data_IF_962244251674
#
_entry.id   IF_962244251674
#
_cell.length_a   1.000
_cell.length_b   1.000
_cell.length_c   1.000
_cell.angle_alpha   90.00
_cell.angle_beta   90.00
_cell.angle_gamma   90.00
#
_symmetry.space_group_name_H-M   'P 1'
#
loop_
_entity.id
_entity.type
_entity.pdbx_description
1 polymer ?
2 non-polymer ?
3 non-polymer ?
4 water ?
#
# COMPACT_ATOMS: atom_id res chain seq x y z
N UNK A 1 -13.85 -13.77 0.28
CA UNK A 1 -14.24 -12.38 0.01
C UNK A 1 -14.00 -12.08 -1.45
N UNK A 2 -14.98 -11.49 -2.12
CA UNK A 2 -14.85 -11.17 -3.53
C UNK A 2 -15.54 -9.85 -3.84
N UNK A 3 -15.10 -9.21 -4.93
CA UNK A 3 -15.72 -8.00 -5.42
C UNK A 3 -15.94 -8.11 -6.92
N UNK A 4 -16.74 -7.21 -7.46
CA UNK A 4 -16.77 -7.03 -8.90
C UNK A 4 -16.96 -5.57 -9.27
N UNK A 5 -16.76 -5.27 -10.55
CA UNK A 5 -16.89 -3.93 -11.07
C UNK A 5 -17.95 -3.95 -12.16
N UNK A 6 -18.95 -3.09 -12.02
CA UNK A 6 -20.05 -3.05 -12.97
C UNK A 6 -20.64 -4.43 -13.21
N UNK A 7 -20.77 -5.21 -12.14
CA UNK A 7 -21.41 -6.51 -12.20
C UNK A 7 -20.62 -7.58 -12.94
N UNK A 8 -19.32 -7.36 -13.11
CA UNK A 8 -18.47 -8.28 -13.84
C UNK A 8 -18.02 -9.50 -13.08
N UNK A 9 -16.98 -10.17 -13.57
CA UNK A 9 -16.49 -11.38 -12.95
C UNK A 9 -15.84 -11.10 -11.59
N UNK A 10 -15.85 -12.11 -10.74
CA UNK A 10 -15.37 -11.97 -9.36
C UNK A 10 -13.88 -11.65 -9.28
N UNK A 11 -13.52 -10.84 -8.29
CA UNK A 11 -12.15 -10.42 -8.05
C UNK A 11 -11.77 -10.76 -6.61
N UNK A 12 -10.67 -11.46 -6.42
CA UNK A 12 -10.24 -11.85 -5.09
C UNK A 12 -9.05 -11.08 -4.55
N UNK A 13 -8.41 -10.31 -5.43
CA UNK A 13 -7.21 -9.53 -5.08
C UNK A 13 -6.70 -8.84 -6.33
N UNK A 14 -5.74 -7.95 -6.17
CA UNK A 14 -5.06 -7.35 -7.29
C UNK A 14 -5.61 -6.03 -7.77
N UNK A 15 -5.15 -5.59 -8.94
CA UNK A 15 -5.52 -4.29 -9.48
C UNK A 15 -6.57 -4.42 -10.56
N UNK A 16 -7.59 -3.57 -10.48
CA UNK A 16 -8.69 -3.57 -11.44
C UNK A 16 -9.02 -2.15 -11.85
N UNK A 17 -9.25 -1.95 -13.14
CA UNK A 17 -9.71 -0.67 -13.64
C UNK A 17 -11.19 -0.45 -13.29
N UNK A 18 -11.52 0.78 -12.92
CA UNK A 18 -12.89 1.16 -12.63
C UNK A 18 -13.19 2.41 -13.44
N UNK A 19 -14.04 2.27 -14.45
CA UNK A 19 -14.36 3.36 -15.37
C UNK A 19 -15.51 4.19 -14.86
N UNK A 20 -15.35 5.51 -14.88
CA UNK A 20 -16.34 6.42 -14.34
C UNK A 20 -16.65 7.56 -15.31
N UNK A 21 -17.90 8.00 -15.30
CA UNK A 21 -18.29 9.18 -16.06
C UNK A 21 -18.04 10.42 -15.21
N UNK A 22 -17.34 11.40 -15.78
CA UNK A 22 -17.05 12.64 -15.08
C UNK A 22 -17.75 13.81 -15.77
N UNK A 23 -17.96 14.90 -15.03
CA UNK A 23 -18.49 16.12 -15.63
C UNK A 23 -17.57 16.56 -16.75
N UNK A 24 -18.10 16.66 -17.98
CA UNK A 24 -17.30 16.99 -19.15
C UNK A 24 -16.72 18.39 -19.09
N UNK A 25 -17.36 19.29 -18.34
CA UNK A 25 -16.89 20.66 -18.22
C UNK A 25 -16.85 21.09 -16.77
N UNK A 26 -15.76 21.74 -16.38
CA UNK A 26 -15.62 22.24 -15.02
C UNK A 26 -14.97 23.62 -14.98
N UNK A 27 -15.35 24.41 -14.00
CA UNK A 27 -14.72 25.69 -13.75
C UNK A 27 -13.95 25.55 -12.45
N UNK A 28 -12.88 26.36 -12.28
CA UNK A 28 -11.93 26.24 -11.16
C UNK A 28 -12.59 26.14 -9.78
N UNK A 29 -13.79 26.70 -9.64
CA UNK A 29 -14.52 26.61 -8.38
C UNK A 29 -15.21 25.28 -8.19
N UNK A 30 -15.39 24.56 -9.29
CA UNK A 30 -16.17 23.32 -9.28
C UNK A 30 -15.36 22.09 -8.87
N UNK A 31 -15.91 21.27 -7.99
CA UNK A 31 -15.30 20.00 -7.64
C UNK A 31 -16.09 18.79 -8.14
N UNK A 32 -15.39 17.81 -8.69
CA UNK A 32 -16.02 16.65 -9.30
C UNK A 32 -16.31 15.57 -8.28
N UNK A 33 -17.52 15.03 -8.34
CA UNK A 33 -17.88 13.90 -7.49
C UNK A 33 -17.75 12.60 -8.28
N UNK A 34 -17.06 11.62 -7.70
CA UNK A 34 -16.94 10.32 -8.32
C UNK A 34 -17.52 9.30 -7.36
N UNK A 35 -18.74 8.87 -7.64
CA UNK A 35 -19.45 7.95 -6.78
C UNK A 35 -19.08 6.52 -7.17
N UNK A 36 -18.17 5.91 -6.41
CA UNK A 36 -17.69 4.59 -6.74
C UNK A 36 -18.65 3.49 -6.28
N UNK A 37 -19.65 3.87 -5.49
CA UNK A 37 -20.69 2.91 -5.11
C UNK A 37 -21.46 2.46 -6.34
N UNK A 38 -21.42 3.27 -7.39
CA UNK A 38 -22.10 2.92 -8.63
C UNK A 38 -21.37 1.85 -9.43
N UNK A 39 -20.15 1.49 -9.00
CA UNK A 39 -19.33 0.56 -9.78
C UNK A 39 -18.76 -0.65 -9.04
N UNK A 40 -18.34 -0.46 -7.78
CA UNK A 40 -17.65 -1.53 -7.06
C UNK A 40 -18.55 -2.12 -5.98
N UNK A 41 -18.70 -3.44 -6.00
CA UNK A 41 -19.46 -4.14 -4.97
C UNK A 41 -18.68 -5.31 -4.46
N UNK A 42 -18.85 -5.65 -3.19
CA UNK A 42 -18.14 -6.78 -2.61
C UNK A 42 -19.06 -7.61 -1.75
N UNK A 43 -18.66 -8.85 -1.48
CA UNK A 43 -19.49 -9.75 -0.69
C UNK A 43 -18.65 -10.78 0.06
N UNK A 44 -19.29 -11.37 1.05
CA UNK A 44 -18.72 -12.47 1.79
C UNK A 44 -19.03 -13.75 1.03
N UNK A 45 -18.03 -14.63 0.88
CA UNK A 45 -18.21 -15.78 0.01
C UNK A 45 -18.95 -16.95 0.65
N UNK A 46 -19.18 -16.89 1.96
CA UNK A 46 -20.03 -17.87 2.63
C UNK A 46 -21.42 -17.34 2.91
N UNK A 47 -21.49 -16.06 3.26
CA UNK A 47 -22.70 -15.48 3.79
C UNK A 47 -22.92 -15.92 5.23
N UNK A 48 -23.99 -15.43 5.84
CA UNK A 48 -24.38 -15.87 7.16
C UNK A 48 -23.53 -15.33 8.30
N UNK A 49 -22.62 -14.41 8.02
CA UNK A 49 -21.76 -13.84 9.06
C UNK A 49 -20.97 -14.92 9.80
N UNK A 50 -20.50 -15.91 9.03
CA UNK A 50 -19.74 -17.01 9.60
C UNK A 50 -18.24 -16.70 9.73
N UNK A 51 -17.63 -16.28 8.61
CA UNK A 51 -16.25 -15.82 8.61
C UNK A 51 -16.29 -14.39 8.06
N UNK A 52 -16.50 -13.42 8.94
CA UNK A 52 -16.79 -12.06 8.51
C UNK A 52 -15.56 -11.37 7.93
N UNK A 53 -15.75 -10.65 6.83
CA UNK A 53 -14.67 -9.88 6.21
C UNK A 53 -14.60 -8.46 6.76
N UNK A 54 -13.38 -7.97 6.88
CA UNK A 54 -13.12 -6.63 7.40
C UNK A 54 -12.31 -5.86 6.39
N UNK A 55 -12.89 -4.78 5.87
CA UNK A 55 -12.32 -4.07 4.74
C UNK A 55 -12.03 -2.63 5.12
N UNK A 56 -10.87 -2.13 4.72
CA UNK A 56 -10.59 -0.70 4.89
C UNK A 56 -9.80 -0.17 3.71
N UNK A 57 -9.73 1.15 3.58
CA UNK A 57 -8.88 1.74 2.56
C UNK A 57 -7.55 2.14 3.19
N UNK A 58 -6.51 2.19 2.37
CA UNK A 58 -5.13 2.21 2.88
C UNK A 58 -4.41 3.52 2.64
N UNK A 59 -3.72 3.96 3.68
CA UNK A 59 -2.79 5.08 3.61
C UNK A 59 -1.95 5.03 2.34
N UNK A 60 -1.85 6.16 1.65
CA UNK A 60 -1.08 6.22 0.42
C UNK A 60 -1.94 6.25 -0.83
N UNK A 61 -3.21 5.86 -0.70
CA UNK A 61 -4.18 6.01 -1.78
C UNK A 61 -4.17 7.47 -2.20
N UNK A 62 -4.09 7.72 -3.50
CA UNK A 62 -3.84 9.08 -3.98
C UNK A 62 -4.27 9.28 -5.43
N UNK A 63 -4.19 10.53 -5.89
CA UNK A 63 -4.40 10.83 -7.29
C UNK A 63 -3.23 10.28 -8.11
N UNK A 64 -3.40 10.22 -9.43
CA UNK A 64 -2.39 9.56 -10.27
C UNK A 64 -1.73 10.50 -11.27
N UNK A 65 -0.41 10.42 -11.33
CA UNK A 65 0.40 11.16 -12.28
C UNK A 65 0.09 12.64 -12.37
N UNK A 66 -0.71 13.01 -13.38
CA UNK A 66 -1.01 14.40 -13.67
C UNK A 66 -1.76 15.12 -12.55
N UNK A 67 -2.61 14.38 -11.84
CA UNK A 67 -3.46 14.99 -10.83
C UNK A 67 -2.85 14.98 -9.43
N UNK A 68 -1.57 14.66 -9.34
CA UNK A 68 -0.88 14.57 -8.06
C UNK A 68 -0.91 15.90 -7.30
N UNK A 69 -1.15 16.98 -8.03
CA UNK A 69 -1.24 18.30 -7.43
C UNK A 69 -2.64 18.60 -6.92
N UNK A 70 -3.59 17.74 -7.31
CA UNK A 70 -4.99 17.98 -6.94
C UNK A 70 -5.27 17.72 -5.47
N UNK A 71 -6.24 18.45 -4.93
CA UNK A 71 -6.73 18.23 -3.57
C UNK A 71 -8.07 17.52 -3.65
N UNK A 72 -8.48 16.91 -2.55
CA UNK A 72 -9.79 16.29 -2.51
C UNK A 72 -10.18 15.71 -1.17
N UNK A 73 -11.27 14.95 -1.21
CA UNK A 73 -11.76 14.23 -0.04
C UNK A 73 -12.17 12.85 -0.51
N UNK A 74 -12.13 11.89 0.40
CA UNK A 74 -12.58 10.54 0.12
C UNK A 74 -13.58 10.14 1.18
N UNK A 75 -14.82 9.92 0.77
CA UNK A 75 -15.84 9.42 1.66
C UNK A 75 -15.77 7.90 1.68
N UNK A 76 -15.65 7.32 2.89
CA UNK A 76 -15.69 5.87 3.06
C UNK A 76 -16.46 5.55 4.32
N UNK A 77 -17.58 4.84 4.14
CA UNK A 77 -18.27 4.20 5.27
C UNK A 77 -18.44 5.12 6.48
N UNK A 78 -19.18 6.20 6.29
CA UNK A 78 -19.58 7.13 7.36
C UNK A 78 -18.57 8.21 7.74
N UNK A 79 -17.41 8.23 7.10
CA UNK A 79 -16.39 9.24 7.40
C UNK A 79 -15.85 9.84 6.11
N UNK A 80 -15.58 11.14 6.14
CA UNK A 80 -14.98 11.80 4.99
C UNK A 80 -13.56 12.19 5.34
N UNK A 81 -12.60 11.58 4.65
CA UNK A 81 -11.18 11.78 4.89
C UNK A 81 -10.57 12.76 3.89
N UNK A 82 -9.55 13.51 4.30
CA UNK A 82 -8.77 14.21 3.28
C UNK A 82 -8.17 13.19 2.30
N UNK A 83 -8.05 13.58 1.03
CA UNK A 83 -7.47 12.73 0.01
C UNK A 83 -6.39 13.56 -0.68
N UNK A 84 -5.20 12.98 -0.89
CA UNK A 84 -4.80 11.59 -0.67
C UNK A 84 -4.87 11.15 0.79
N UNK A 85 -5.07 9.85 0.99
CA UNK A 85 -5.23 9.30 2.33
C UNK A 85 -3.89 9.26 3.05
N UNK A 86 -3.88 9.83 4.25
CA UNK A 86 -2.66 9.87 5.05
C UNK A 86 -2.73 8.90 6.21
N UNK A 87 -3.82 8.14 6.27
CA UNK A 87 -4.02 7.16 7.32
C UNK A 87 -4.93 6.08 6.76
N UNK A 88 -5.03 4.96 7.46
CA UNK A 88 -6.00 3.94 7.07
C UNK A 88 -7.38 4.36 7.54
N UNK A 89 -8.40 4.00 6.76
CA UNK A 89 -9.77 4.36 7.10
C UNK A 89 -10.36 3.41 8.14
N UNK A 90 -11.56 3.76 8.60
CA UNK A 90 -12.37 2.87 9.41
C UNK A 90 -12.65 1.59 8.63
N UNK A 91 -13.07 0.56 9.37
CA UNK A 91 -13.34 -0.76 8.81
C UNK A 91 -14.82 -0.95 8.50
N UNK A 92 -15.09 -1.47 7.31
CA UNK A 92 -16.42 -1.93 6.93
C UNK A 92 -16.45 -3.44 7.05
N UNK A 93 -17.50 -3.97 7.67
CA UNK A 93 -17.59 -5.41 7.89
C UNK A 93 -18.60 -6.01 6.92
N UNK A 94 -18.19 -7.08 6.25
CA UNK A 94 -18.96 -7.68 5.19
C UNK A 94 -19.17 -9.16 5.49
N UNK A 95 -20.44 -9.53 5.69
CA UNK A 95 -20.79 -10.89 6.11
C UNK A 95 -21.91 -11.54 5.32
N UNK A 96 -22.57 -10.77 4.45
CA UNK A 96 -23.65 -11.28 3.60
C UNK A 96 -23.11 -11.68 2.23
N UNK A 97 -23.75 -12.67 1.60
CA UNK A 97 -23.37 -13.08 0.25
C UNK A 97 -23.94 -12.12 -0.78
N UNK A 98 -25.03 -11.44 -0.41
CA UNK A 98 -25.59 -10.41 -1.27
C UNK A 98 -24.58 -9.28 -1.41
N UNK A 99 -24.22 -8.92 -2.65
CA UNK A 99 -23.22 -7.88 -2.87
C UNK A 99 -23.58 -6.56 -2.22
N UNK A 100 -22.59 -5.93 -1.61
CA UNK A 100 -22.76 -4.60 -1.05
C UNK A 100 -21.95 -3.63 -1.88
N UNK A 101 -22.63 -2.66 -2.52
CA UNK A 101 -21.89 -1.58 -3.19
C UNK A 101 -21.02 -0.86 -2.17
N UNK A 102 -19.79 -0.56 -2.54
CA UNK A 102 -18.89 0.08 -1.59
C UNK A 102 -19.35 1.51 -1.29
N UNK A 103 -19.41 1.88 0.00
CA UNK A 103 -19.82 3.23 0.37
C UNK A 103 -18.63 4.17 0.23
N UNK A 104 -18.35 4.52 -1.02
CA UNK A 104 -17.07 5.12 -1.39
C UNK A 104 -17.30 6.19 -2.44
N UNK A 105 -16.91 7.41 -2.12
CA UNK A 105 -16.99 8.52 -3.07
C UNK A 105 -15.71 9.33 -3.02
N UNK A 106 -15.29 9.80 -4.19
CA UNK A 106 -14.11 10.64 -4.29
C UNK A 106 -14.54 12.02 -4.73
N UNK A 107 -14.07 13.04 -4.01
CA UNK A 107 -14.34 14.42 -4.37
C UNK A 107 -13.03 15.05 -4.83
N UNK A 108 -13.05 15.60 -6.04
CA UNK A 108 -11.84 16.16 -6.64
C UNK A 108 -11.97 17.67 -6.79
N UNK A 109 -10.97 18.40 -6.29
CA UNK A 109 -10.97 19.86 -6.37
C UNK A 109 -9.96 20.36 -7.40
N UNK A 116 -7.71 23.93 -20.99
CA UNK A 116 -8.31 23.00 -21.93
C UNK A 116 -8.64 21.68 -21.26
N UNK A 117 -8.14 20.59 -21.84
CA UNK A 117 -8.38 19.26 -21.27
C UNK A 117 -7.51 19.06 -20.03
N UNK A 118 -8.15 18.89 -18.88
CA UNK A 118 -7.44 18.66 -17.63
C UNK A 118 -7.38 17.17 -17.30
N UNK A 119 -8.44 16.45 -17.65
CA UNK A 119 -8.45 15.00 -17.48
C UNK A 119 -8.78 14.33 -18.81
N UNK A 120 -7.96 13.35 -19.18
CA UNK A 120 -8.16 12.60 -20.42
C UNK A 120 -8.98 11.34 -20.19
N UNK A 121 -9.84 11.03 -21.16
CA UNK A 121 -10.52 9.75 -21.15
C UNK A 121 -9.44 8.68 -21.24
N UNK A 122 -9.54 7.66 -20.39
CA UNK A 122 -8.58 6.56 -20.40
C UNK A 122 -7.43 6.74 -19.43
N UNK A 123 -7.35 7.94 -18.85
CA UNK A 123 -6.31 8.27 -17.90
C UNK A 123 -6.64 7.77 -16.49
N UNK A 124 -5.69 7.09 -15.85
CA UNK A 124 -5.85 6.75 -14.44
C UNK A 124 -5.76 8.03 -13.63
N UNK A 125 -6.81 8.35 -12.88
CA UNK A 125 -6.87 9.60 -12.13
C UNK A 125 -6.66 9.41 -10.62
N UNK A 126 -6.82 8.19 -10.15
CA UNK A 126 -6.62 7.89 -8.73
C UNK A 126 -6.39 6.39 -8.56
N UNK A 127 -5.61 6.04 -7.54
CA UNK A 127 -5.35 4.65 -7.21
C UNK A 127 -5.75 4.46 -5.77
N UNK A 128 -6.78 3.65 -5.56
CA UNK A 128 -7.32 3.44 -4.23
C UNK A 128 -6.98 2.03 -3.76
N UNK A 129 -6.17 1.94 -2.71
CA UNK A 129 -5.76 0.67 -2.15
C UNK A 129 -6.74 0.25 -1.06
N UNK A 130 -7.21 -0.98 -1.18
CA UNK A 130 -8.17 -1.52 -0.24
C UNK A 130 -7.57 -2.78 0.38
N UNK A 131 -7.77 -2.96 1.67
CA UNK A 131 -7.25 -4.12 2.39
C UNK A 131 -8.39 -4.94 2.97
N UNK A 132 -8.28 -6.25 2.84
CA UNK A 132 -9.22 -7.21 3.39
C UNK A 132 -8.54 -8.21 4.34
N UNK A 133 -9.19 -8.46 5.45
CA UNK A 133 -8.77 -9.48 6.39
C UNK A 133 -10.05 -10.04 7.00
N UNK A 134 -10.14 -11.36 7.07
CA UNK A 134 -11.31 -12.00 7.62
C UNK A 134 -11.19 -12.25 9.09
N UNK A 135 -11.95 -13.22 9.61
CA UNK A 135 -12.08 -13.48 11.02
C UNK A 135 -11.45 -14.78 11.50
N UNK A 136 -11.61 -15.82 10.72
CA UNK A 136 -11.10 -17.14 11.12
C UNK A 136 -9.66 -17.34 10.66
N UNK A 137 -8.93 -18.19 11.39
CA UNK A 137 -7.53 -18.44 11.09
C UNK A 137 -6.71 -17.17 11.09
N UNK A 138 -5.91 -16.99 10.03
CA UNK A 138 -5.06 -15.82 9.88
C UNK A 138 -5.87 -14.65 9.30
N UNK A 139 -7.06 -14.96 8.82
CA UNK A 139 -7.89 -13.96 8.18
C UNK A 139 -7.65 -13.88 6.68
N UNK A 140 -6.64 -14.61 6.18
CA UNK A 140 -6.37 -14.66 4.75
C UNK A 140 -6.35 -13.27 4.11
N UNK A 141 -5.45 -12.40 4.57
CA UNK A 141 -5.43 -11.01 4.09
C UNK A 141 -5.18 -10.89 2.60
N UNK A 142 -5.83 -9.90 1.97
CA UNK A 142 -5.70 -9.67 0.55
C UNK A 142 -5.65 -8.18 0.26
N UNK A 143 -4.90 -7.83 -0.79
CA UNK A 143 -4.80 -6.45 -1.24
C UNK A 143 -5.54 -6.27 -2.54
N UNK A 144 -6.28 -5.17 -2.64
CA UNK A 144 -6.93 -4.76 -3.87
C UNK A 144 -6.47 -3.35 -4.20
N UNK A 145 -6.32 -3.06 -5.49
CA UNK A 145 -6.16 -1.68 -5.92
C UNK A 145 -7.22 -1.36 -6.97
N UNK A 146 -7.90 -0.24 -6.78
CA UNK A 146 -8.88 0.24 -7.73
C UNK A 146 -8.27 1.42 -8.50
N UNK A 147 -8.01 1.20 -9.79
CA UNK A 147 -7.50 2.27 -10.65
C UNK A 147 -8.68 2.97 -11.28
N UNK A 148 -8.93 4.21 -10.88
CA UNK A 148 -10.09 4.96 -11.33
C UNK A 148 -9.75 5.65 -12.64
N UNK A 149 -10.55 5.40 -13.66
CA UNK A 149 -10.29 5.92 -15.00
C UNK A 149 -11.51 6.64 -15.54
N UNK A 150 -11.32 7.83 -16.11
CA UNK A 150 -12.44 8.57 -16.68
C UNK A 150 -12.83 8.01 -18.05
N UNK A 151 -14.13 7.93 -18.30
CA UNK A 151 -14.65 7.51 -19.60
C UNK A 151 -14.59 8.64 -20.60
N UNK A 152 -14.40 9.85 -20.12
CA UNK A 152 -14.51 11.03 -20.97
C UNK A 152 -13.52 12.13 -20.62
N UNK A 153 -13.40 13.09 -21.53
CA UNK A 153 -12.60 14.28 -21.30
C UNK A 153 -13.28 15.16 -20.27
N UNK A 154 -12.46 15.86 -19.48
CA UNK A 154 -12.96 16.93 -18.62
C UNK A 154 -12.18 18.19 -18.99
N UNK A 155 -12.90 19.24 -19.29
CA UNK A 155 -12.27 20.45 -19.72
C UNK A 155 -12.45 21.59 -18.78
N UNK A 156 -11.38 22.36 -18.70
CA UNK A 156 -11.13 23.51 -17.84
C UNK A 156 -11.08 23.17 -16.36
N UNK B 1 12.29 14.51 0.51
CA UNK B 1 12.66 13.25 1.15
C UNK B 1 13.19 12.29 0.09
N UNK B 2 14.33 11.65 0.37
CA UNK B 2 14.94 10.76 -0.60
C UNK B 2 15.58 9.57 0.09
N UNK B 3 15.69 8.46 -0.64
CA UNK B 3 16.39 7.27 -0.17
C UNK B 3 17.38 6.79 -1.23
N UNK B 4 18.29 5.91 -0.82
CA UNK B 4 19.03 5.13 -1.79
C UNK B 4 19.29 3.72 -1.28
N UNK B 5 19.73 2.86 -2.20
CA UNK B 5 19.97 1.46 -1.90
C UNK B 5 21.43 1.16 -2.24
N UNK B 6 22.17 0.69 -1.24
CA UNK B 6 23.59 0.40 -1.42
C UNK B 6 24.33 1.57 -2.03
N UNK B 7 23.98 2.78 -1.59
CA UNK B 7 24.65 3.99 -2.04
C UNK B 7 24.36 4.42 -3.47
N UNK B 8 23.32 3.84 -4.07
CA UNK B 8 22.96 4.16 -5.44
C UNK B 8 22.31 5.52 -5.61
N UNK B 9 21.69 5.73 -6.77
CA UNK B 9 21.06 7.02 -7.06
C UNK B 9 19.84 7.27 -6.18
N UNK B 10 19.53 8.56 -5.97
CA UNK B 10 18.44 8.94 -5.11
C UNK B 10 17.09 8.46 -5.61
N UNK B 11 16.23 8.08 -4.68
CA UNK B 11 14.90 7.56 -4.97
C UNK B 11 13.89 8.44 -4.24
N UNK B 12 12.90 8.96 -4.96
CA UNK B 12 11.91 9.83 -4.34
C UNK B 12 10.53 9.22 -4.20
N UNK B 13 10.35 8.04 -4.79
CA UNK B 13 9.10 7.30 -4.73
C UNK B 13 9.23 6.06 -5.60
N UNK B 14 8.25 5.17 -5.51
CA UNK B 14 8.22 4.05 -6.42
C UNK B 14 8.81 2.76 -5.89
N UNK B 15 8.93 1.79 -6.78
CA UNK B 15 9.40 0.46 -6.44
C UNK B 15 10.87 0.29 -6.76
N UNK B 16 11.61 -0.22 -5.77
CA UNK B 16 13.03 -0.48 -5.96
C UNK B 16 13.33 -1.89 -5.48
N UNK B 17 14.17 -2.58 -6.23
CA UNK B 17 14.62 -3.91 -5.84
C UNK B 17 15.82 -3.80 -4.90
N UNK B 18 15.78 -4.55 -3.82
CA UNK B 18 16.84 -4.52 -2.82
C UNK B 18 17.40 -5.93 -2.67
N UNK B 19 18.66 -6.10 -3.04
CA UNK B 19 19.27 -7.41 -3.06
C UNK B 19 20.03 -7.66 -1.77
N UNK B 20 19.84 -8.86 -1.23
CA UNK B 20 20.45 -9.21 0.04
C UNK B 20 21.24 -10.50 -0.08
N UNK B 21 22.28 -10.62 0.74
CA UNK B 21 23.04 -11.86 0.84
C UNK B 21 22.59 -12.63 2.06
N UNK B 22 22.04 -13.82 1.84
CA UNK B 22 21.51 -14.63 2.94
C UNK B 22 22.37 -15.85 3.20
N UNK B 23 22.30 -16.36 4.42
CA UNK B 23 22.97 -17.61 4.77
C UNK B 23 22.50 -18.68 3.80
N UNK B 24 23.43 -19.31 3.08
CA UNK B 24 23.08 -20.28 2.04
C UNK B 24 22.36 -21.51 2.60
N UNK B 25 22.60 -21.81 3.87
CA UNK B 25 21.97 -22.97 4.50
C UNK B 25 21.37 -22.61 5.85
N UNK B 26 20.14 -23.06 6.09
CA UNK B 26 19.52 -22.87 7.39
C UNK B 26 19.00 -24.19 7.95
N UNK B 27 19.23 -24.42 9.23
CA UNK B 27 18.80 -25.64 9.90
C UNK B 27 17.36 -25.53 10.35
N UNK B 28 16.71 -26.67 10.60
CA UNK B 28 15.36 -26.64 11.15
C UNK B 28 15.32 -25.89 12.48
N UNK B 29 14.34 -25.01 12.65
CA UNK B 29 14.20 -24.23 13.87
C UNK B 29 15.03 -22.96 13.86
N UNK B 30 15.74 -22.75 12.75
CA UNK B 30 16.53 -21.55 12.55
C UNK B 30 15.68 -20.56 11.76
N UNK B 31 15.86 -19.28 12.02
CA UNK B 31 15.17 -18.26 11.25
C UNK B 31 16.12 -17.53 10.32
N UNK B 32 15.63 -17.15 9.15
CA UNK B 32 16.39 -16.27 8.27
C UNK B 32 16.19 -14.85 8.74
N UNK B 33 17.29 -14.16 9.00
CA UNK B 33 17.22 -12.75 9.37
C UNK B 33 17.66 -11.92 8.18
N UNK B 34 16.80 -11.03 7.74
CA UNK B 34 17.13 -10.13 6.64
C UNK B 34 17.24 -8.71 7.16
N UNK B 35 18.48 -8.24 7.33
CA UNK B 35 18.72 -6.90 7.84
C UNK B 35 18.77 -5.92 6.68
N UNK B 36 17.80 -5.03 6.60
CA UNK B 36 17.74 -4.10 5.49
C UNK B 36 18.41 -2.78 5.83
N UNK B 37 18.79 -2.59 7.09
CA UNK B 37 19.44 -1.34 7.48
C UNK B 37 20.78 -1.16 6.79
N UNK B 38 21.41 -2.25 6.40
CA UNK B 38 22.69 -2.20 5.71
C UNK B 38 22.53 -1.80 4.25
N UNK B 39 21.29 -1.77 3.77
CA UNK B 39 21.05 -1.55 2.35
C UNK B 39 20.28 -0.27 2.03
N UNK B 40 19.30 0.08 2.85
CA UNK B 40 18.43 1.20 2.54
C UNK B 40 18.64 2.35 3.52
N UNK B 41 18.91 3.54 3.00
CA UNK B 41 19.02 4.72 3.84
C UNK B 41 18.17 5.84 3.25
N UNK B 42 17.65 6.69 4.12
CA UNK B 42 16.83 7.81 3.69
C UNK B 42 17.18 9.07 4.45
N UNK B 43 16.89 10.22 3.86
CA UNK B 43 17.25 11.50 4.49
C UNK B 43 16.24 12.59 4.16
N UNK B 44 16.23 13.61 5.01
CA UNK B 44 15.46 14.82 4.77
C UNK B 44 16.26 15.66 3.79
N UNK B 45 15.58 16.22 2.78
CA UNK B 45 16.30 16.92 1.71
C UNK B 45 16.67 18.36 2.04
N UNK B 46 16.17 18.89 3.16
CA UNK B 46 16.49 20.24 3.59
C UNK B 46 17.28 20.30 4.90
N UNK B 47 16.98 19.38 5.81
CA UNK B 47 17.64 19.36 7.11
C UNK B 47 17.04 20.34 8.10
N UNK B 48 17.61 20.38 9.29
CA UNK B 48 17.17 21.33 10.30
C UNK B 48 15.83 21.05 10.94
N UNK B 49 15.20 19.93 10.57
CA UNK B 49 13.82 19.65 10.98
C UNK B 49 12.88 20.80 10.59
N UNK B 50 13.23 21.47 9.50
CA UNK B 50 12.41 22.54 8.94
C UNK B 50 11.11 22.00 8.35
N UNK B 51 11.22 20.90 7.61
CA UNK B 51 10.06 20.23 7.06
C UNK B 51 10.25 18.75 7.29
N UNK B 52 9.90 18.31 8.49
CA UNK B 52 10.24 16.98 8.96
C UNK B 52 9.45 15.89 8.21
N UNK B 53 10.15 14.83 7.85
CA UNK B 53 9.55 13.70 7.16
C UNK B 53 9.10 12.63 8.17
N UNK B 54 7.93 12.07 7.91
CA UNK B 54 7.35 11.03 8.75
C UNK B 54 7.20 9.78 7.91
N UNK B 55 7.84 8.70 8.31
CA UNK B 55 7.87 7.46 7.53
C UNK B 55 7.31 6.30 8.33
N UNK B 56 6.50 5.48 7.69
CA UNK B 56 6.06 4.24 8.31
C UNK B 56 5.90 3.15 7.26
N UNK B 57 5.74 1.91 7.70
CA UNK B 57 5.48 0.84 6.75
C UNK B 57 3.98 0.58 6.74
N UNK B 58 3.49 -0.01 5.66
CA UNK B 58 2.07 0.03 5.38
C UNK B 58 1.41 -1.35 5.38
N UNK B 59 0.24 -1.38 6.00
CA UNK B 59 -0.68 -2.51 5.95
C UNK B 59 -0.75 -3.14 4.56
N UNK B 60 -0.63 -4.46 4.50
CA UNK B 60 -0.69 -5.15 3.24
C UNK B 60 0.66 -5.68 2.77
N UNK B 61 1.73 -5.07 3.27
CA UNK B 61 3.08 -5.56 2.98
C UNK B 61 3.17 -7.05 3.33
N UNK B 62 3.72 -7.84 2.42
CA UNK B 62 3.60 -9.29 2.54
C UNK B 62 4.74 -10.02 1.84
N UNK B 63 4.84 -11.32 2.12
CA UNK B 63 5.73 -12.20 1.36
C UNK B 63 5.23 -12.29 -0.07
N UNK B 64 6.11 -12.68 -0.98
CA UNK B 64 5.75 -12.68 -2.39
C UNK B 64 5.36 -14.05 -2.93
N UNK B 65 4.07 -14.24 -3.15
CA UNK B 65 3.55 -15.42 -3.82
C UNK B 65 3.88 -16.76 -3.20
N UNK B 66 4.96 -17.37 -3.69
CA UNK B 66 5.30 -18.75 -3.32
C UNK B 66 5.78 -18.87 -1.86
N UNK B 67 5.92 -17.73 -1.19
CA UNK B 67 6.44 -17.74 0.18
C UNK B 67 5.42 -17.24 1.19
N UNK B 68 4.16 -17.15 0.79
CA UNK B 68 3.12 -16.68 1.70
C UNK B 68 2.74 -17.76 2.71
N UNK B 69 3.23 -18.97 2.47
CA UNK B 69 3.04 -20.07 3.41
C UNK B 69 4.02 -19.92 4.57
N UNK B 70 4.93 -18.95 4.46
CA UNK B 70 5.93 -18.72 5.48
C UNK B 70 5.41 -17.84 6.62
N UNK B 71 5.97 -18.04 7.80
CA UNK B 71 5.66 -17.19 8.94
C UNK B 71 6.74 -16.13 9.06
N UNK B 72 6.36 -14.94 9.50
CA UNK B 72 7.32 -13.87 9.59
C UNK B 72 7.05 -12.81 10.62
N UNK B 73 8.09 -12.06 10.92
CA UNK B 73 7.97 -10.89 11.76
C UNK B 73 8.78 -9.78 11.12
N UNK B 74 8.31 -8.56 11.29
CA UNK B 74 9.03 -7.43 10.75
C UNK B 74 9.40 -6.54 11.91
N UNK B 75 10.69 -6.24 12.04
CA UNK B 75 11.16 -5.29 13.03
C UNK B 75 11.28 -3.93 12.35
N UNK B 76 10.64 -2.93 12.93
CA UNK B 76 10.71 -1.58 12.41
C UNK B 76 10.82 -0.59 13.55
N UNK B 77 11.91 0.17 13.59
CA UNK B 77 12.06 1.22 14.58
C UNK B 77 11.82 0.68 15.99
N UNK B 78 12.47 -0.44 16.30
CA UNK B 78 12.43 -1.06 17.62
C UNK B 78 11.14 -1.80 18.00
N UNK B 79 10.21 -1.92 17.06
CA UNK B 79 8.97 -2.65 17.32
C UNK B 79 8.84 -3.89 16.43
N UNK B 80 8.37 -4.99 16.99
CA UNK B 80 8.11 -6.17 16.20
C UNK B 80 6.65 -6.25 15.78
N UNK B 81 6.42 -6.58 14.52
CA UNK B 81 5.08 -6.73 13.97
C UNK B 81 5.00 -8.07 13.25
N UNK B 82 3.86 -8.77 13.39
CA UNK B 82 3.67 -9.94 12.53
C UNK B 82 3.75 -9.55 11.07
N UNK B 83 4.30 -10.44 10.24
CA UNK B 83 4.40 -10.21 8.81
C UNK B 83 3.71 -11.39 8.13
N UNK B 84 2.80 -11.13 7.17
CA UNK B 84 2.47 -9.84 6.54
C UNK B 84 1.84 -8.82 7.48
N UNK B 85 2.03 -7.55 7.19
CA UNK B 85 1.51 -6.48 8.03
C UNK B 85 0.00 -6.40 7.88
N UNK B 86 -0.70 -6.47 9.00
CA UNK B 86 -2.15 -6.30 9.00
C UNK B 86 -2.54 -4.90 9.46
N UNK B 87 -1.54 -4.08 9.75
CA UNK B 87 -1.73 -2.70 10.18
C UNK B 87 -0.55 -1.91 9.64
N UNK B 88 -0.58 -0.59 9.79
CA UNK B 88 0.61 0.21 9.58
C UNK B 88 1.53 0.05 10.77
N UNK B 89 2.79 0.47 10.61
CA UNK B 89 3.74 0.46 11.71
C UNK B 89 3.85 1.85 12.31
N UNK B 90 4.64 1.95 13.37
CA UNK B 90 4.88 3.24 13.99
C UNK B 90 5.63 4.19 13.06
N UNK B 91 5.60 5.47 13.40
CA UNK B 91 6.21 6.50 12.58
C UNK B 91 7.64 6.84 13.01
N UNK B 92 8.54 6.88 12.04
CA UNK B 92 9.92 7.34 12.25
C UNK B 92 10.05 8.73 11.65
N UNK B 93 10.56 9.68 12.44
CA UNK B 93 10.77 11.04 11.97
C UNK B 93 12.19 11.19 11.46
N UNK B 94 12.33 11.80 10.29
CA UNK B 94 13.64 12.12 9.72
C UNK B 94 13.66 13.61 9.34
N UNK B 95 14.52 14.37 10.02
CA UNK B 95 14.58 15.81 9.83
C UNK B 95 15.94 16.31 9.39
N UNK B 96 16.93 15.42 9.33
CA UNK B 96 18.29 15.80 8.97
C UNK B 96 18.69 15.26 7.60
N UNK B 97 19.63 15.94 6.95
CA UNK B 97 20.18 15.49 5.67
C UNK B 97 21.07 14.25 5.79
N UNK B 98 21.41 13.89 7.02
CA UNK B 98 22.19 12.69 7.27
C UNK B 98 21.42 11.46 6.79
N UNK B 99 22.06 10.62 5.97
CA UNK B 99 21.36 9.41 5.51
C UNK B 99 21.16 8.45 6.67
N UNK B 100 19.90 8.20 7.02
CA UNK B 100 19.60 7.29 8.12
C UNK B 100 19.27 5.91 7.60
N UNK B 101 20.06 4.91 8.00
CA UNK B 101 19.71 3.53 7.64
C UNK B 101 18.32 3.21 8.14
N UNK B 102 17.48 2.58 7.33
CA UNK B 102 16.15 2.23 7.79
C UNK B 102 16.26 1.16 8.86
N UNK B 103 15.64 1.39 10.03
CA UNK B 103 15.71 0.41 11.13
C UNK B 103 14.73 -0.70 10.85
N UNK B 104 15.13 -1.60 9.95
CA UNK B 104 14.20 -2.55 9.36
C UNK B 104 14.85 -3.91 9.19
N UNK B 105 14.26 -4.92 9.81
CA UNK B 105 14.68 -6.30 9.65
C UNK B 105 13.46 -7.16 9.39
N UNK B 106 13.64 -8.19 8.56
CA UNK B 106 12.59 -9.17 8.34
C UNK B 106 13.07 -10.51 8.87
N UNK B 107 12.25 -11.13 9.72
CA UNK B 107 12.55 -12.45 10.26
C UNK B 107 11.65 -13.49 9.59
N UNK B 108 12.25 -14.52 9.02
CA UNK B 108 11.50 -15.47 8.23
C UNK B 108 11.62 -16.88 8.80
N UNK B 109 10.49 -17.47 9.12
CA UNK B 109 10.45 -18.85 9.56
C UNK B 109 9.91 -19.72 8.42
N UNK B 110 10.78 -20.54 7.84
CA UNK B 110 10.38 -21.44 6.75
C UNK B 110 9.27 -22.39 7.21
N UNK B 111 8.21 -22.50 6.41
CA UNK B 111 7.09 -23.37 6.73
C UNK B 111 6.68 -24.17 5.50
N UNK B 116 14.96 -28.94 1.49
CA UNK B 116 14.51 -28.37 0.24
C UNK B 116 14.86 -26.90 0.11
N UNK B 117 14.59 -26.34 -1.07
CA UNK B 117 14.87 -24.94 -1.34
C UNK B 117 13.95 -24.03 -0.54
N UNK B 118 14.53 -23.21 0.33
CA UNK B 118 13.75 -22.25 1.12
C UNK B 118 13.51 -20.99 0.31
N UNK B 119 14.59 -20.42 -0.23
CA UNK B 119 14.50 -19.24 -1.06
C UNK B 119 15.29 -19.46 -2.35
N UNK B 120 14.71 -19.05 -3.48
CA UNK B 120 15.40 -19.13 -4.75
C UNK B 120 16.07 -17.80 -5.04
N UNK B 121 17.26 -17.85 -5.63
CA UNK B 121 17.95 -16.64 -6.02
C UNK B 121 17.13 -15.88 -7.05
N UNK B 122 17.08 -14.56 -6.90
CA UNK B 122 16.44 -13.69 -7.88
C UNK B 122 14.95 -13.51 -7.67
N UNK B 123 14.35 -14.38 -6.88
CA UNK B 123 12.91 -14.36 -6.62
C UNK B 123 12.55 -13.27 -5.61
N UNK B 124 11.49 -12.54 -5.87
CA UNK B 124 11.01 -11.56 -4.89
C UNK B 124 10.51 -12.32 -3.67
N UNK B 125 11.08 -12.03 -2.51
CA UNK B 125 10.67 -12.73 -1.29
C UNK B 125 9.65 -11.94 -0.45
N UNK B 126 9.70 -10.62 -0.54
CA UNK B 126 8.75 -9.77 0.18
C UNK B 126 8.61 -8.42 -0.53
N UNK B 127 7.43 -7.82 -0.41
CA UNK B 127 7.16 -6.49 -0.94
C UNK B 127 6.78 -5.61 0.23
N UNK B 128 7.67 -4.69 0.58
CA UNK B 128 7.47 -3.86 1.75
C UNK B 128 7.12 -2.45 1.33
N UNK B 129 5.90 -2.04 1.64
CA UNK B 129 5.40 -0.72 1.28
C UNK B 129 5.68 0.28 2.38
N UNK B 130 6.28 1.40 2.00
CA UNK B 130 6.65 2.44 2.95
C UNK B 130 5.97 3.73 2.52
N UNK B 131 5.49 4.48 3.50
CA UNK B 131 4.78 5.72 3.25
C UNK B 131 5.56 6.87 3.84
N UNK B 132 5.59 7.97 3.12
CA UNK B 132 6.23 9.17 3.57
C UNK B 132 5.28 10.35 3.46
N UNK B 133 5.24 11.17 4.48
CA UNK B 133 4.51 12.44 4.44
C UNK B 133 5.36 13.40 5.28
N UNK B 134 5.52 14.60 4.77
CA UNK B 134 6.28 15.59 5.50
C UNK B 134 5.37 16.43 6.41
N UNK B 135 5.74 17.67 6.61
CA UNK B 135 5.04 18.54 7.53
C UNK B 135 4.40 19.77 6.95
N UNK B 136 5.13 20.46 6.10
CA UNK B 136 4.63 21.71 5.53
C UNK B 136 3.64 21.47 4.39
N UNK B 137 2.65 22.35 4.30
CA UNK B 137 1.65 22.27 3.24
C UNK B 137 0.93 20.94 3.24
N UNK B 138 0.89 20.32 2.06
CA UNK B 138 0.21 19.04 1.88
C UNK B 138 1.05 17.89 2.44
N UNK B 139 2.33 18.15 2.65
CA UNK B 139 3.24 17.13 3.12
C UNK B 139 3.86 16.33 1.98
N UNK B 140 3.40 16.59 0.75
CA UNK B 140 3.87 15.88 -0.43
C UNK B 140 4.05 14.38 -0.20
N UNK B 141 2.97 13.69 0.16
CA UNK B 141 3.10 12.26 0.47
C UNK B 141 3.63 11.45 -0.70
N UNK B 142 4.40 10.42 -0.41
CA UNK B 142 4.99 9.59 -1.43
C UNK B 142 4.93 8.14 -1.00
N UNK B 143 4.75 7.26 -1.97
CA UNK B 143 4.76 5.83 -1.74
C UNK B 143 6.03 5.18 -2.27
N UNK B 144 6.63 4.30 -1.47
CA UNK B 144 7.79 3.54 -1.86
C UNK B 144 7.46 2.07 -1.68
N UNK B 145 7.95 1.22 -2.58
CA UNK B 145 7.89 -0.21 -2.35
C UNK B 145 9.30 -0.76 -2.44
N UNK B 146 9.66 -1.59 -1.47
CA UNK B 146 10.96 -2.23 -1.47
C UNK B 146 10.72 -3.71 -1.78
N UNK B 147 11.15 -4.15 -2.95
CA UNK B 147 11.09 -5.56 -3.32
C UNK B 147 12.36 -6.25 -2.88
N UNK B 148 12.24 -7.12 -1.89
CA UNK B 148 13.39 -7.77 -1.28
C UNK B 148 13.71 -9.06 -2.03
N UNK B 149 14.96 -9.18 -2.46
CA UNK B 149 15.40 -10.29 -3.30
C UNK B 149 16.74 -10.84 -2.81
N UNK B 150 16.89 -12.16 -2.76
CA UNK B 150 18.16 -12.75 -2.35
C UNK B 150 19.06 -12.96 -3.56
N UNK B 151 20.34 -12.64 -3.39
CA UNK B 151 21.33 -12.88 -4.44
C UNK B 151 21.57 -14.36 -4.65
N UNK B 152 21.35 -15.14 -3.58
CA UNK B 152 21.67 -16.56 -3.57
C UNK B 152 20.48 -17.35 -3.09
N UNK B 153 20.43 -18.63 -3.48
CA UNK B 153 19.40 -19.51 -2.97
C UNK B 153 19.71 -19.89 -1.52
N UNK B 154 18.66 -20.18 -0.76
CA UNK B 154 18.80 -20.65 0.61
C UNK B 154 18.18 -22.03 0.69
N UNK B 155 18.92 -22.99 1.24
CA UNK B 155 18.41 -24.35 1.33
C UNK B 155 18.46 -24.91 2.75
N UNK B 156 17.52 -25.82 3.03
CA UNK B 156 17.50 -26.53 4.30
C UNK B 156 17.66 -28.03 4.10
X LIG C 1 -16.10 -19.73 -1.35
X LIG C 1 -11.82 -16.60 2.35
X LIG C 1 -11.94 -16.16 3.77
X LIG C 1 -15.68 -14.09 2.55
X LIG C 1 -15.65 -15.08 3.52
X LIG C 1 -14.36 -15.93 3.37
X LIG C 1 -14.19 -16.27 2.05
X LIG C 1 -13.15 -17.19 1.88
X LIG C 1 -13.01 -17.48 0.49
X LIG C 1 -14.10 -18.26 -0.09
X LIG C 1 -15.07 -18.90 0.67
X LIG C 1 -16.08 -19.64 0.04
X LIG C 1 -15.12 -19.09 -2.11
X LIG C 1 -14.12 -18.35 -1.48
X LIG C 1 -13.11 -17.68 -2.21
X LIG C 1 -13.54 -17.06 -3.40
X LIG C 1 -10.81 -17.58 2.26
X LIG C 1 -10.71 -15.56 4.18
X LIG C 1 -13.11 -15.21 3.88
X LIG C 1 -12.82 -14.06 3.10
X LIG C 1 -16.80 -20.24 -1.80
X LIG C 1 -11.58 -15.83 1.78
X LIG C 1 -12.11 -16.93 4.34
X LIG C 1 -15.69 -14.47 1.73
X LIG C 1 -16.45 -15.66 3.41
X LIG C 1 -15.66 -14.66 4.40
X LIG C 1 -14.47 -16.76 3.90
X LIG C 1 -13.35 -18.02 2.39
X LIG C 1 -15.04 -18.84 1.66
X LIG C 1 -16.76 -20.09 0.56
X LIG C 1 -15.14 -19.15 -3.11
X LIG C 1 -12.89 -16.36 -3.66
X LIG C 1 -14.43 -16.65 -3.27
X LIG C 1 -13.59 -17.72 -4.12
X LIG C 1 -10.48 -17.60 1.39
X LIG C 1 -10.61 -15.63 5.07
X LIG C 1 -13.23 -14.95 4.80
X LIG C 1 -13.53 -13.50 3.13
X LIG D 1 -27.21 -13.40 2.07
X LIG D 1 -28.20 -13.44 3.14
X LIG D 1 -25.97 -14.02 2.52
X LIG D 1 -26.99 -12.00 1.70
X LIG D 1 -27.69 -14.11 0.89
X LIG E 1 15.32 18.41 -2.84
X LIG E 1 9.57 17.51 -0.15
X LIG E 1 8.98 17.84 1.20
X LIG E 1 12.70 16.08 2.98
X LIG E 1 12.28 17.39 3.17
X LIG E 1 11.29 17.84 2.07
X LIG E 1 11.79 17.48 0.83
X LIG E 1 11.02 17.95 -0.23
X LIG E 1 11.49 17.37 -1.44
X LIG E 1 12.80 17.77 -1.88
X LIG E 1 13.41 18.94 -1.45
X LIG E 1 14.68 19.26 -1.94
X LIG E 1 14.69 17.24 -3.27
X LIG E 1 13.43 16.92 -2.78
X LIG E 1 12.74 15.76 -3.17
X LIG E 1 13.53 14.68 -3.65
X LIG E 1 8.84 18.12 -1.18
X LIG E 1 7.67 17.29 1.29
X LIG E 1 9.88 17.26 2.26
X LIG E 1 9.88 15.84 2.13
X LIG E 1 16.20 18.64 -3.18
X LIG E 1 9.53 16.52 -0.27
X LIG E 1 8.95 18.81 1.30
X LIG E 1 13.24 16.04 2.24
X LIG E 1 11.83 17.45 4.07
X LIG E 1 13.06 17.98 3.17
X LIG E 1 11.21 18.83 2.10
X LIG E 1 11.07 18.95 -0.29
X LIG E 1 12.96 19.54 -0.81
X LIG E 1 15.12 20.08 -1.65
X LIG E 1 15.15 16.64 -3.92
X LIG E 1 13.03 13.84 -3.57
X LIG E 1 14.36 14.62 -3.12
X LIG E 1 13.75 14.84 -4.59
X LIG E 1 9.31 18.05 -1.98
X LIG E 1 7.53 16.73 0.60
X LIG E 1 9.55 17.50 3.13
X LIG E 1 10.13 15.48 2.91
#
# INVERSE_FOLDING_TARGET
FSCNVDGGSSIGAGTTSVYVNLDPVIQPGQNLVVDLSQHISCWNDYGGWYDTDHINLVQGSAFAGSLQSYKGSLYWNNVTYPFPLTTNTNVLDIGDKTPMPLPLKLYITPVGAAGGVVIKAGEVIARIHMYKIATLGSGNPRNFTWNIISNNSVVMPTGGHHHHHH
FSCNVDGGSSIGAGTTSVYVNLDPVIQPGQNLVVDLSQHISCWNDYGGWYDTDHINLVQGSAFAGSLQSYKGSLYWNNVTYPFPLTTNTNVLDIGDKTPMPLPLKLYITPVGAAGGVVIKAGEVIARIHMYKIATLGSGNPRNFTWNIISNNSVVMPTGGHHHHHH
BQY C10 C2 C3 O6 C6 C5 O5 C1 O1 C07 C08 C09 C11 C12 O13 C14 O2 O3 C4 O4 H101 H2 H3 HO6 H61 H62 H5 H1 H081 H091 H111 H141 H142 H143 HO2 HO3 H4 HO4
SO4 S O1 O2 O3 O4
BQY C10 C2 C3 O6 C6 C5 O5 C1 O1 C07 C08 C09 C11 C12 O13 C14 O2 O3 C4 O4 H101 H2 H3 HO6 H61 H62 H5 H1 H081 H091 H111 H141 H142 H143 HO2 HO3 H4 HO4
#
